data_IF_004914980791
#
_entry.id   IF_004914980791
#
_cell.length_a   1.000
_cell.length_b   1.000
_cell.length_c   1.000
_cell.angle_alpha   90.00
_cell.angle_beta   90.00
_cell.angle_gamma   90.00
#
_symmetry.space_group_name_H-M   'P 1'
#
loop_
_entity.id
_entity.type
_entity.pdbx_description
1 polymer ?
#
# COMPACT_ATOMS: atom_id res chain seq x y z
N UNK A 1 -0.79 -13.73 2.88
CA UNK A 1 -0.21 -13.31 4.18
C UNK A 1 -0.43 -11.12 4.07
N UNK A 2 -0.84 -10.42 5.38
CA UNK A 2 -0.89 -9.54 5.38
C UNK A 2 0.29 -8.88 5.86
N UNK A 3 0.85 -8.47 6.25
CA UNK A 3 1.96 -7.16 6.31
C UNK A 3 2.54 -6.17 5.75
N UNK A 4 2.91 -5.61 6.62
CA UNK A 4 3.66 -3.77 6.32
C UNK A 4 5.15 -3.90 5.95
N UNK A 5 5.30 -4.91 5.76
CA UNK A 5 6.78 -5.48 5.18
C UNK A 5 7.12 -5.95 3.74
N UNK A 6 7.17 -5.08 2.80
CA UNK A 6 7.47 -5.09 1.27
C UNK A 6 8.46 -5.66 1.03
N UNK A 7 9.73 -5.74 1.56
CA UNK A 7 10.53 -6.27 1.35
C UNK A 7 10.38 -8.07 1.25
N UNK A 8 9.96 -8.64 2.28
CA UNK A 8 9.30 -9.53 2.44
C UNK A 8 8.28 -9.76 1.43
N UNK A 9 7.20 -9.27 1.24
CA UNK A 9 6.21 -9.31 0.40
C UNK A 9 6.50 -9.36 -1.11
N UNK A 10 7.66 -8.50 -1.17
CA UNK A 10 7.90 -8.81 -2.73
C UNK A 10 8.65 -9.81 -2.96
N UNK A 11 8.98 -10.80 -2.10
CA UNK A 11 9.97 -12.41 -2.09
C UNK A 11 8.99 -13.48 -2.31
N UNK A 12 8.03 -13.12 -1.78
CA UNK A 12 6.78 -14.24 -2.13
C UNK A 12 5.17 -13.81 -2.44
N UNK A 13 4.84 -12.41 -2.41
CA UNK A 13 3.77 -12.14 -3.13
C UNK A 13 3.61 -12.48 -4.76
N UNK A 14 3.15 -13.13 -5.56
CA UNK A 14 2.83 -13.38 -7.15
C UNK A 14 1.93 -11.81 -7.53
N UNK A 15 1.48 -11.55 -6.45
CA UNK A 15 0.56 -10.19 -7.10
C UNK A 15 0.53 -9.33 -6.02
N UNK A 16 0.27 -7.94 -6.03
CA UNK A 16 -0.03 -7.10 -5.02
C UNK A 16 -1.19 -6.14 -4.99
N UNK A 17 -2.21 -5.63 -4.10
CA UNK A 17 -3.31 -4.85 -4.51
C UNK A 17 -3.21 -3.81 -3.20
N UNK A 18 -2.92 -2.47 -3.72
CA UNK A 18 -2.80 -1.64 -2.97
C UNK A 18 -4.47 -0.98 -2.78
N UNK A 19 -4.84 -0.35 -1.42
CA UNK A 19 -5.96 0.10 -1.13
C UNK A 19 -5.75 1.38 -0.60
N UNK A 20 -6.29 2.02 -1.31
CA UNK A 20 -6.53 3.25 -0.22
C UNK A 20 -8.14 4.02 -0.35
N UNK A 21 -8.49 5.39 0.17
CA UNK A 21 -9.46 5.71 0.38
C UNK A 21 -10.98 4.54 0.34
N UNK A 22 -10.55 3.73 0.77
CA UNK A 22 -11.90 2.40 0.62
C UNK A 22 -11.88 1.37 -0.71
N UNK A 23 -10.76 1.93 -1.73
CA UNK A 23 -10.68 1.66 -2.97
C UNK A 23 -9.14 0.98 -3.38
N UNK A 24 -9.47 0.19 -4.57
CA UNK A 24 -8.00 -0.18 -5.17
C UNK A 24 -7.64 0.79 -5.53
N UNK A 25 -6.49 1.37 -5.46
CA UNK A 25 -5.48 2.21 -6.23
C UNK A 25 -4.70 1.65 -7.20
N UNK A 26 -4.18 0.38 -6.96
CA UNK A 26 -3.43 -0.38 -7.65
C UNK A 26 -3.18 -2.04 -7.34
N UNK A 27 -3.21 -2.43 -8.80
CA UNK A 27 -3.23 -3.93 -8.79
C UNK A 27 -2.31 -4.28 -9.55
N UNK A 28 -0.89 -5.66 -9.46
CA UNK A 28 -0.07 -6.08 -10.08
C UNK A 28 0.98 -6.19 -9.24
N UNK A 29 2.17 -7.04 -9.82
CA UNK A 29 3.45 -7.27 -9.65
C UNK A 29 3.79 -6.10 -8.82
N UNK A 30 4.95 -6.62 -7.89
CA UNK A 30 5.53 -5.71 -7.28
C UNK A 30 6.33 -4.89 -8.43
N UNK A 31 7.07 -5.51 -9.38
CA UNK A 31 7.53 -4.46 -10.40
C UNK A 31 6.94 -3.19 -11.19
N UNK A 32 5.78 -4.03 -11.48
CA UNK A 32 4.51 -3.15 -11.54
C UNK A 32 4.43 -1.65 -10.71
N UNK A 33 4.53 -1.85 -9.13
CA UNK A 33 4.56 -1.19 -8.67
C UNK A 33 5.76 -0.40 -8.32
N UNK A 34 6.60 -0.53 -8.28
CA UNK A 34 7.52 0.39 -8.67
C UNK A 34 8.21 0.99 -9.51
N UNK A 35 7.50 0.61 -10.90
CA UNK A 35 7.31 1.28 -11.88
C UNK A 35 5.92 2.58 -12.51
N UNK A 36 5.19 2.17 -11.16
CA UNK A 36 4.07 3.12 -11.20
C UNK A 36 4.32 4.20 -11.13
N UNK A 37 3.55 5.28 -12.31
CA UNK A 37 3.68 6.74 -12.17
C UNK A 37 2.65 7.49 -10.90
N UNK A 38 1.92 6.99 -10.20
CA UNK A 38 0.72 7.00 -9.31
C UNK A 38 1.84 7.19 -8.29
N UNK A 39 1.72 8.67 -7.93
CA UNK A 39 2.56 9.28 -7.00
C UNK A 39 1.81 8.60 -5.14
N UNK A 40 1.23 8.16 -4.98
CA UNK A 40 0.43 7.15 -3.88
C UNK A 40 1.00 5.85 -3.77
N UNK A 41 0.93 5.54 -4.98
CA UNK A 41 1.81 3.90 -4.79
C UNK A 41 3.34 3.90 -4.79
N UNK A 42 3.83 4.69 -5.26
CA UNK A 42 5.36 5.42 -5.15
C UNK A 42 5.59 5.97 -3.92
N UNK A 43 4.73 6.42 -2.72
CA UNK A 43 5.14 6.58 -1.19
C UNK A 43 4.91 5.50 -0.60
N UNK A 44 3.81 4.86 -0.87
CA UNK A 44 3.78 3.30 -0.24
C UNK A 44 4.70 2.46 -0.17
N UNK A 45 5.32 2.36 -1.37
CA UNK A 45 6.21 1.21 -1.84
C UNK A 45 7.85 1.97 -1.48
N UNK A 46 7.92 3.19 -1.42
CA UNK A 46 8.91 3.59 -1.52
C UNK A 46 9.43 4.17 0.25
N UNK A 47 8.32 3.78 1.32
CA UNK A 47 8.46 3.92 2.76
C UNK A 47 8.75 4.95 3.00
N UNK A 48 8.07 6.20 2.29
CA UNK A 48 8.42 7.55 2.55
C UNK A 48 7.25 7.81 3.69
N UNK A 49 7.49 7.80 4.73
CA UNK A 49 6.53 8.28 6.16
C UNK A 49 5.58 8.58 5.44
N UNK A 50 3.96 8.06 5.16
CA UNK A 50 2.46 8.60 5.43
C UNK A 50 2.71 8.53 6.51
N UNK A 51 2.95 9.62 7.44
CA UNK A 51 2.38 9.96 8.38
C UNK A 51 0.94 9.66 8.96
N UNK A 52 0.61 8.53 9.94
CA UNK A 52 -0.39 8.30 10.27
C UNK A 52 -1.37 9.16 10.59
N UNK A 53 -2.28 9.78 9.93
CA UNK A 53 -3.42 10.51 10.49
C UNK A 53 -4.46 9.41 10.69
N UNK A 54 -4.52 9.15 12.23
CA UNK A 54 -5.51 7.79 12.78
C UNK A 54 -6.27 8.01 12.45
N UNK A 55 -7.17 6.83 11.94
CA UNK A 55 -8.50 6.43 11.72
C UNK A 55 -8.96 6.31 12.92
N UNK A 56 -9.25 7.57 14.13
CA UNK A 56 -9.89 7.20 15.27
C UNK A 56 -11.00 8.38 14.94
N UNK A 57 -11.87 8.07 13.92
CA UNK A 57 -13.04 8.55 13.73
C UNK A 57 -14.26 7.68 13.31
N UNK A 58 -14.57 6.45 14.10
CA UNK A 58 -16.55 6.18 13.99
C UNK A 58 -16.31 4.91 15.30
N UNK A 59 -16.72 6.01 16.38
CA UNK A 59 -17.48 5.26 17.92
C UNK A 59 -18.50 6.53 17.88
N UNK A 60 -19.48 6.36 17.27
CA UNK A 60 -20.79 7.15 17.94
C UNK A 60 -21.52 5.91 18.97
N UNK A 61 -21.31 5.81 20.01
CA UNK A 61 -22.47 5.67 20.72
C UNK A 61 -22.47 6.21 22.09
#
# INVERSE_FOLDING_TARGET
VVTHDLEAAGKVADRVVLIGDGRVIADGTMDEMRRSKDGRVRQFIEGKDVETRAVEQEASA
#
